data_IF_524584445544
#
_entry.id   IF_524584445544
#
_cell.length_a   1.000
_cell.length_b   1.000
_cell.length_c   1.000
_cell.angle_alpha   90.00
_cell.angle_beta   90.00
_cell.angle_gamma   90.00
#
_symmetry.space_group_name_H-M   'P 1'
#
loop_
_entity.id
_entity.type
_entity.pdbx_description
1 polymer ?
#
# COMPACT_ATOMS: atom_id res chain seq x y z
N UNK A 1 2.33 5.16 6.83
CA UNK A 1 3.25 4.62 7.91
C UNK A 1 4.15 5.82 8.48
N UNK A 2 3.11 7.04 8.59
CA UNK A 2 3.87 8.14 9.43
C UNK A 2 2.93 8.56 10.70
N UNK A 3 2.14 7.81 11.30
CA UNK A 3 1.49 7.90 12.78
C UNK A 3 1.95 7.04 13.54
N UNK A 4 2.55 6.29 13.62
CA UNK A 4 3.27 5.86 14.81
C UNK A 4 4.48 6.69 15.36
N UNK A 5 4.99 7.53 14.43
CA UNK A 5 6.01 8.41 15.04
C UNK A 5 5.32 9.52 15.43
N UNK A 6 4.53 10.21 15.29
CA UNK A 6 2.99 10.80 16.11
C UNK A 6 2.45 10.30 17.12
N UNK A 7 2.20 9.29 17.29
CA UNK A 7 1.37 8.59 18.31
C UNK A 7 2.42 7.05 19.02
N UNK A 8 3.73 7.04 19.38
CA UNK A 8 4.59 6.13 19.24
C UNK A 8 3.93 5.09 20.32
N UNK A 9 3.52 5.39 21.34
CA UNK A 9 2.56 4.27 22.49
C UNK A 9 1.41 3.77 21.93
N UNK A 10 0.56 4.29 20.59
CA UNK A 10 -0.64 3.47 20.18
C UNK A 10 -0.33 2.55 19.59
N UNK A 11 0.69 2.30 19.00
CA UNK A 11 1.15 1.09 18.16
C UNK A 11 1.52 -0.02 18.71
N UNK A 12 1.40 -1.39 18.58
CA UNK A 12 1.95 -2.24 19.10
C UNK A 12 2.79 -3.23 18.30
N UNK A 13 1.70 -3.18 17.08
CA UNK A 13 2.16 -4.59 15.93
C UNK A 13 1.51 -3.49 14.45
N UNK A 14 2.31 -4.14 13.56
CA UNK A 14 2.30 -3.62 11.81
C UNK A 14 1.71 -4.79 11.41
N UNK A 15 0.72 -4.78 10.43
CA UNK A 15 0.35 -5.44 9.48
C UNK A 15 0.69 -4.74 7.86
N UNK A 16 1.32 -5.15 7.27
CA UNK A 16 1.99 -4.69 6.07
C UNK A 16 1.67 -5.08 4.76
N UNK A 17 1.12 -4.86 3.93
CA UNK A 17 0.93 -4.90 2.41
C UNK A 17 1.31 -3.96 1.85
N UNK A 18 1.16 -4.54 0.14
CA UNK A 18 1.80 -3.48 -1.01
C UNK A 18 1.72 -2.04 -1.05
N UNK A 19 2.69 -1.34 0.13
CA UNK A 19 3.11 0.05 0.62
C UNK A 19 4.73 0.64 0.18
N UNK A 20 4.61 2.19 0.58
CA UNK A 20 5.95 2.35 0.72
C UNK A 20 5.87 4.27 1.48
N UNK A 21 7.21 3.92 2.36
CA UNK A 21 6.84 5.57 2.31
C UNK A 21 7.44 6.26 1.47
N UNK A 22 6.83 7.71 0.93
CA UNK A 22 7.30 8.34 -0.19
C UNK A 22 7.80 9.36 0.60
N UNK A 23 9.69 8.94 0.16
CA UNK A 23 10.62 9.74 0.94
C UNK A 23 11.33 10.49 -0.27
N UNK A 24 10.83 10.15 -1.67
CA UNK A 24 11.54 11.01 -2.54
C UNK A 24 13.05 10.82 -3.08
N UNK A 25 13.77 9.59 -2.57
CA UNK A 25 14.97 9.54 -2.21
C UNK A 25 15.63 8.21 -2.94
N UNK A 26 14.38 7.51 -3.78
CA UNK A 26 14.50 6.31 -4.02
C UNK A 26 14.17 6.34 -5.54
N UNK A 27 14.31 5.62 -6.91
CA UNK A 27 13.48 6.26 -8.35
C UNK A 27 12.02 4.92 -7.50
N UNK A 28 10.76 5.85 -8.14
CA UNK A 28 9.39 4.76 -8.41
C UNK A 28 9.59 4.03 -9.47
N UNK A 29 8.49 2.86 -9.54
CA UNK A 29 8.65 2.13 -10.33
C UNK A 29 7.57 2.81 -11.53
N UNK A 30 8.46 1.81 -12.40
CA UNK A 30 7.36 2.46 -14.29
C UNK A 30 5.99 1.77 -13.96
N UNK A 31 5.54 1.15 -13.23
CA UNK A 31 4.17 0.87 -13.37
C UNK A 31 3.22 2.14 -12.85
N UNK A 32 4.05 2.78 -11.45
CA UNK A 32 3.91 3.88 -10.65
C UNK A 32 3.66 5.47 -11.61
N UNK A 33 4.73 4.93 -12.21
CA UNK A 33 4.45 6.40 -13.59
C UNK A 33 3.77 6.17 -14.67
N UNK A 34 2.95 5.26 -15.38
CA UNK A 34 1.84 4.86 -15.86
C UNK A 34 0.97 5.19 -15.01
N UNK A 35 0.79 4.31 -14.40
CA UNK A 35 -0.27 4.83 -13.82
C UNK A 35 -1.09 6.14 -13.03
N UNK A 36 0.23 6.76 -12.72
CA UNK A 36 0.24 8.10 -12.75
C UNK A 36 -0.24 9.23 -13.91
N UNK A 37 0.17 8.65 -14.56
CA UNK A 37 0.33 9.36 -16.34
C UNK A 37 -1.41 8.87 -17.17
N UNK A 38 -1.75 7.86 -16.83
CA UNK A 38 -3.16 7.04 -16.84
C UNK A 38 -4.21 8.05 -16.48
N UNK A 39 -4.31 8.32 -14.50
CA UNK A 39 -4.60 9.11 -13.52
C UNK A 39 -4.89 10.42 -14.68
N UNK A 40 -4.36 10.96 -14.45
CA UNK A 40 -4.33 12.44 -15.12
C UNK A 40 -4.74 12.92 -16.51
N UNK A 41 -4.57 11.26 -17.50
CA UNK A 41 -5.64 11.90 -18.71
C UNK A 41 -6.46 10.99 -18.65
N UNK A 42 -7.30 10.60 -17.45
CA UNK A 42 -8.28 9.86 -17.54
C UNK A 42 -9.39 10.41 -16.33
N UNK A 43 -9.96 11.70 -17.15
CA UNK A 43 -11.02 12.76 -15.83
C UNK A 43 -12.20 12.41 -15.57
N UNK A 44 -13.00 10.86 -16.43
CA UNK A 44 -13.87 10.35 -15.80
C UNK A 44 -13.67 8.67 -15.86
N UNK A 45 -12.54 8.37 -14.60
CA UNK A 45 -12.25 7.29 -14.74
C UNK A 45 -13.23 6.00 -14.29
N UNK A 46 -13.61 5.24 -14.77
CA UNK A 46 -14.42 4.56 -14.51
C UNK A 46 -13.73 2.89 -13.25
N UNK A 47 -14.09 3.21 -12.24
CA UNK A 47 -13.79 2.64 -10.82
C UNK A 47 -13.31 0.99 -11.08
N UNK A 48 -14.52 0.82 -11.17
CA UNK A 48 -14.98 -0.86 -10.95
C UNK A 48 -13.89 -1.73 -12.49
N UNK A 49 -14.03 -0.88 -13.18
CA UNK A 49 -12.93 -1.57 -14.47
C UNK A 49 -11.98 -1.64 -14.57
N UNK A 50 -10.81 -0.01 -13.67
CA UNK A 50 -9.89 -0.31 -13.04
C UNK A 50 -9.43 -1.65 -11.80
N UNK A 51 -10.41 -1.44 -11.18
CA UNK A 51 -10.20 -2.60 -9.92
C UNK A 51 -10.39 -4.11 -10.89
N UNK A 52 -11.34 -4.33 -11.89
CA UNK A 52 -11.57 -5.79 -11.86
C UNK A 52 -9.94 -5.86 -13.05
N UNK A 53 -9.72 -4.79 -13.68
CA UNK A 53 -7.67 -5.25 -14.39
C UNK A 53 -6.89 -5.42 -13.49
N UNK A 54 -6.89 -5.08 -12.22
CA UNK A 54 -5.93 -4.59 -11.58
C UNK A 54 -6.54 -6.13 -10.60
N UNK A 55 -7.33 -6.55 -10.35
CA UNK A 55 -7.74 -7.78 -9.62
C UNK A 55 -8.68 -8.36 -9.87
N UNK A 56 -7.90 -9.23 -10.81
CA UNK A 56 -9.33 -10.23 -11.55
C UNK A 56 -10.21 -11.52 -10.75
N UNK A 57 -9.95 -11.34 -9.52
CA UNK A 57 -10.76 -12.56 -8.59
C UNK A 57 -12.22 -11.65 -8.27
N UNK A 58 -12.11 -10.60 -8.71
CA UNK A 58 -13.21 -9.65 -8.24
C UNK A 58 -14.75 -10.17 -9.11
N UNK A 59 -15.65 -10.52 -8.15
CA UNK A 59 -16.80 -10.24 -8.82
C UNK A 59 -17.84 -9.65 -9.27
N UNK A 60 -18.54 -9.25 -10.03
CA UNK A 60 -19.33 -8.20 -10.59
C UNK A 60 -19.77 -7.88 -9.39
N UNK A 61 -20.36 -8.39 -8.07
CA UNK A 61 -21.03 -7.22 -7.02
C UNK A 61 -19.75 -6.69 -6.38
N UNK A 62 -18.65 -7.20 -6.57
CA UNK A 62 -17.31 -6.60 -5.93
C UNK A 62 -17.03 -5.03 -6.35
N UNK A 63 -16.92 -5.69 -8.43
CA UNK A 63 -17.05 -4.25 -9.30
C UNK A 63 -17.63 -3.18 -8.77
N UNK A 64 -19.16 -3.31 -8.53
CA UNK A 64 -20.13 -2.73 -8.41
C UNK A 64 -19.98 -1.87 -6.81
N UNK A 65 -19.73 -2.62 -6.20
CA UNK A 65 -18.94 -1.54 -4.65
C UNK A 65 -18.08 -0.64 -4.62
N UNK A 66 -16.98 -0.99 -5.28
CA UNK A 66 -15.82 -0.40 -5.73
C UNK A 66 -16.53 1.03 -6.84
N UNK A 67 -17.35 1.03 -7.72
CA UNK A 67 -18.14 1.78 -8.26
C UNK A 67 -18.95 2.81 -7.20
N UNK A 68 -20.05 2.18 -6.25
CA UNK A 68 -20.69 2.54 -5.61
C UNK A 68 -20.37 4.54 -5.32
N UNK A 69 -19.69 4.57 -4.75
CA UNK A 69 -19.22 5.83 -4.12
C UNK A 69 -19.23 6.83 -5.11
N UNK A 70 -19.14 6.65 -6.28
CA UNK A 70 -18.85 7.53 -7.20
C UNK A 70 -20.10 8.01 -8.74
N UNK A 71 -21.04 8.38 -8.42
CA UNK A 71 -22.54 8.42 -8.64
C UNK A 71 -22.41 9.40 -10.13
N UNK A 72 -20.89 10.33 -10.21
CA UNK A 72 -20.65 11.02 -11.53
C UNK A 72 -19.44 11.63 -11.14
N UNK A 73 -18.74 11.80 -12.15
CA UNK A 73 -17.27 12.94 -12.25
C UNK A 73 -16.77 13.75 -10.80
N UNK A 74 -17.91 14.44 -10.50
CA UNK A 74 -17.89 15.44 -9.29
C UNK A 74 -17.12 14.64 -8.20
N UNK A 75 -17.37 13.38 -7.74
CA UNK A 75 -17.47 12.53 -6.88
C UNK A 75 -16.06 11.93 -7.24
N UNK A 76 -15.25 12.12 -8.61
CA UNK A 76 -13.56 11.75 -8.52
C UNK A 76 -12.91 12.61 -7.73
N UNK A 77 -12.82 13.84 -7.74
CA UNK A 77 -11.43 14.39 -7.68
C UNK A 77 -10.52 14.13 -6.53
N UNK A 78 -10.73 13.49 -5.46
CA UNK A 78 -10.46 12.21 -4.96
C UNK A 78 -9.47 11.28 -5.74
N UNK A 79 -9.82 10.79 -6.09
CA UNK A 79 -8.90 9.66 -6.90
C UNK A 79 -8.07 9.86 -8.05
N UNK A 80 -8.48 11.13 -8.90
CA UNK A 80 -7.41 11.60 -9.87
C UNK A 80 -7.17 12.82 -9.28
N UNK A 81 -6.77 13.20 -7.81
CA UNK A 81 -5.76 13.74 -7.50
C UNK A 81 -4.58 12.69 -6.82
N UNK A 82 -4.89 11.60 -5.73
CA UNK A 82 -4.16 11.11 -5.01
C UNK A 82 -2.75 10.69 -5.86
N UNK A 83 -2.83 9.92 -6.81
CA UNK A 83 -1.59 9.76 -7.49
C UNK A 83 -0.65 10.94 -7.54
N UNK A 84 -1.11 11.94 -8.35
CA UNK A 84 -0.49 13.29 -7.92
C UNK A 84 -0.08 13.86 -6.35
N UNK A 85 0.06 13.30 -5.46
CA UNK A 85 0.14 13.81 -4.29
C UNK A 85 1.12 12.88 -4.21
N UNK A 86 1.75 11.63 -4.69
CA UNK A 86 2.32 10.55 -4.06
C UNK A 86 4.12 11.15 -3.89
N UNK A 87 4.95 11.02 -2.62
CA UNK A 87 5.88 11.92 -3.26
C UNK A 87 7.31 11.07 -3.97
N UNK A 88 7.58 11.73 -4.99
CA UNK A 88 8.41 11.46 -6.10
C UNK A 88 9.87 11.52 -6.07
N UNK A 89 9.95 12.92 -5.34
CA UNK A 89 11.87 13.72 -5.47
C UNK A 89 11.58 14.40 -3.93
N UNK A 90 13.14 14.16 -3.56
CA UNK A 90 13.63 14.74 -2.42
C UNK A 90 12.76 16.13 -1.79
N UNK A 91 12.56 17.05 -2.14
CA UNK A 91 11.88 17.68 -1.79
C UNK A 91 10.16 18.15 -2.37
N UNK A 92 10.18 16.98 -2.83
CA UNK A 92 8.12 17.02 -2.90
C UNK A 92 7.58 16.99 -1.29
N UNK A 93 6.30 16.92 -1.20
CA UNK A 93 5.45 17.77 -0.26
C UNK A 93 5.19 16.65 0.39
N UNK A 94 5.22 15.81 1.58
CA UNK A 94 5.09 15.02 2.01
C UNK A 94 6.52 14.02 2.46
N UNK A 95 7.59 14.22 1.64
CA UNK A 95 8.72 13.39 1.45
C UNK A 95 9.47 13.70 2.87
N UNK A 96 9.17 14.96 3.32
CA UNK A 96 10.13 14.86 4.48
C UNK A 96 9.60 13.99 5.56
N UNK A 97 8.68 14.49 6.20
CA UNK A 97 7.72 13.56 6.93
C UNK A 97 7.74 11.98 6.84
N UNK A 98 7.76 11.19 5.46
CA UNK A 98 7.91 9.97 5.18
C UNK A 98 9.47 9.55 5.51
N UNK A 99 10.41 10.36 5.54
CA UNK A 99 11.58 10.47 5.94
C UNK A 99 12.15 10.58 7.02
N UNK A 100 11.32 11.31 8.43
CA UNK A 100 11.37 11.05 9.71
C UNK A 100 10.50 9.85 10.38
N UNK A 101 9.85 9.63 9.50
CA UNK A 101 8.93 8.25 9.78
C UNK A 101 9.90 7.20 9.56
N UNK A 102 10.73 7.08 8.57
CA UNK A 102 11.81 6.06 8.55
C UNK A 102 12.99 6.10 9.27
N UNK A 103 13.59 7.12 9.83
CA UNK A 103 14.12 6.83 10.90
C UNK A 103 13.94 6.81 12.17
N UNK A 104 12.56 6.86 12.53
CA UNK A 104 11.95 6.38 13.72
C UNK A 104 11.33 5.08 13.75
N UNK A 105 11.02 4.49 12.69
CA UNK A 105 11.27 3.11 12.58
C UNK A 105 12.40 2.14 12.81
N UNK A 106 13.67 2.61 12.54
CA UNK A 106 15.13 2.08 11.92
C UNK A 106 15.32 2.27 13.89
N UNK A 107 14.76 3.53 14.38
CA UNK A 107 15.85 3.55 15.58
C UNK A 107 14.54 3.61 16.82
N UNK A 108 13.04 3.73 16.77
CA UNK A 108 12.77 3.59 17.50
C UNK A 108 11.54 2.57 17.45
N UNK A 109 10.96 2.50 16.61
CA UNK A 109 9.63 0.82 16.86
C UNK A 109 10.34 -0.12 17.08
N UNK A 110 9.98 -0.47 18.01
CA UNK A 110 9.78 -1.96 18.44
C UNK A 110 8.48 -3.12 18.86
N UNK A 111 7.80 -2.19 18.40
CA UNK A 111 6.51 -3.10 17.96
C UNK A 111 6.74 -4.63 17.05
N UNK A 112 5.59 -5.44 16.64
CA UNK A 112 5.63 -6.64 15.78
C UNK A 112 5.24 -6.25 14.45
N UNK A 113 5.97 -7.27 13.98
CA UNK A 113 5.76 -6.44 12.15
C UNK A 113 5.72 -7.65 11.50
N UNK A 114 4.00 -7.96 10.40
CA UNK A 114 4.42 -9.10 9.66
C UNK A 114 3.75 -8.28 8.23
N UNK A 115 4.45 -8.62 6.91
CA UNK A 115 4.52 -8.14 5.90
C UNK A 115 3.97 -9.81 4.98
N UNK A 116 3.26 -8.98 4.06
CA UNK A 116 2.25 -9.93 2.85
C UNK A 116 2.71 -8.84 1.59
N UNK A 117 2.71 -9.54 0.42
CA UNK A 117 3.28 -9.07 -0.87
C UNK A 117 2.62 -9.74 -1.95
N UNK A 118 1.85 -9.18 -2.66
CA UNK A 118 1.28 -9.69 -3.85
C UNK A 118 2.44 -9.55 -4.53
N UNK A 119 2.46 -10.73 -5.53
CA UNK A 119 3.94 -10.73 -6.31
C UNK A 119 3.64 -10.33 -7.81
N UNK A 120 2.05 -10.19 -8.33
CA UNK A 120 1.56 -9.33 -9.32
C UNK A 120 1.51 -7.75 -9.65
N UNK A 121 2.15 -7.35 -8.62
CA UNK A 121 1.60 -5.68 -8.29
C UNK A 121 3.00 -5.42 -9.18
N UNK A 122 2.73 -4.94 -10.44
CA UNK A 122 3.49 -3.76 -11.12
C UNK A 122 4.18 -2.39 -10.48
N UNK A 123 3.60 -1.98 -9.42
CA UNK A 123 3.53 -0.95 -8.71
C UNK A 123 4.84 -0.58 -7.52
N UNK A 124 3.91 -1.55 -6.35
CA UNK A 124 4.60 -1.59 -4.96
C UNK A 124 4.67 -3.33 -5.08
N UNK A 125 5.35 -3.87 -5.69
CA UNK A 125 5.52 -5.29 -5.92
C UNK A 125 6.41 -5.53 -5.20
N UNK A 126 7.42 -6.69 -4.90
CA UNK A 126 8.24 -7.44 -3.80
C UNK A 126 9.92 -6.70 -4.04
N UNK A 127 10.45 -5.91 -5.29
CA UNK A 127 11.58 -5.06 -5.13
C UNK A 127 11.06 -3.71 -3.53
N UNK A 128 9.77 -3.42 -4.03
CA UNK A 128 9.45 -1.66 -3.00
C UNK A 128 9.35 -2.35 -1.92
N UNK A 129 9.12 -3.24 -1.64
CA UNK A 129 7.84 -4.14 -0.58
C UNK A 129 9.86 -4.36 0.46
N UNK A 130 10.68 -5.14 -0.55
CA UNK A 130 12.20 -5.05 0.29
C UNK A 130 12.68 -3.38 0.77
N UNK A 131 12.86 -2.97 -0.14
CA UNK A 131 13.30 -1.68 0.06
C UNK A 131 12.46 -1.11 1.91
N UNK A 132 11.08 -1.46 1.47
CA UNK A 132 10.38 -1.14 3.25
C UNK A 132 10.59 -1.54 4.17
N UNK A 133 11.37 -3.12 3.92
CA UNK A 133 11.65 -3.69 4.90
C UNK A 133 12.91 -3.45 5.29
N UNK A 134 13.49 -3.03 4.68
CA UNK A 134 14.94 -2.53 5.22
C UNK A 134 15.01 -1.13 6.14
N UNK A 135 13.50 -0.30 5.91
CA UNK A 135 13.37 0.33 6.50
C UNK A 135 12.83 0.08 7.89
N UNK A 136 12.27 -0.92 8.67
CA UNK A 136 11.88 -1.43 9.54
C UNK A 136 12.85 -2.90 10.38
N UNK A 137 13.81 -2.78 10.97
CA UNK A 137 14.42 -3.50 11.52
C UNK A 137 13.48 -4.55 11.96
N UNK A 138 13.80 -5.55 12.22
CA UNK A 138 13.30 -6.81 12.79
C UNK A 138 12.23 -6.64 12.05
N UNK A 139 11.77 -6.45 10.56
CA UNK A 139 10.19 -6.69 9.95
C UNK A 139 10.59 -8.14 9.21
N UNK A 140 9.88 -9.05 9.75
CA UNK A 140 10.50 -10.50 8.92
C UNK A 140 10.51 -10.79 7.40
N UNK A 141 10.85 -11.41 6.62
CA UNK A 141 10.54 -11.82 5.16
C UNK A 141 9.02 -11.68 5.04
N UNK A 142 8.58 -11.55 3.63
CA UNK A 142 7.22 -11.19 3.10
C UNK A 142 6.57 -12.54 3.40
N UNK A 143 5.59 -12.48 3.73
CA UNK A 143 4.96 -13.54 3.09
C UNK A 143 3.91 -13.29 1.69
N UNK A 144 4.65 -14.02 1.02
CA UNK A 144 4.64 -14.04 -0.86
C UNK A 144 2.97 -14.74 -1.10
N UNK A 145 2.32 -13.67 -2.02
CA UNK A 145 0.61 -14.37 -2.23
C UNK A 145 1.03 -14.01 -3.90
N UNK A 146 1.08 -15.19 -4.57
CA UNK A 146 1.67 -15.41 -5.85
C UNK A 146 0.57 -14.89 -6.95
N UNK A 147 -0.36 -14.82 -6.67
CA UNK A 147 -1.82 -14.59 -7.31
C UNK A 147 -2.42 -13.51 -6.92
N UNK A 148 -1.63 -12.93 -6.07
CA UNK A 148 -1.93 -11.52 -5.72
C UNK A 148 -1.57 -10.10 -6.20
N UNK A 149 -2.17 -9.09 -6.30
CA UNK A 149 -1.61 -7.89 -7.10
C UNK A 149 -1.92 -7.08 -6.21
N UNK A 150 -1.73 -5.61 -6.65
CA UNK A 150 -2.13 -4.70 -5.75
C UNK A 150 -2.52 -4.22 -4.73
N UNK A 151 -3.51 -4.63 -4.65
CA UNK A 151 -4.86 -4.93 -4.17
C UNK A 151 -5.01 -6.25 -3.53
N UNK A 152 -3.66 -6.45 -2.14
CA UNK A 152 -3.50 -8.09 -1.90
C UNK A 152 -4.34 -8.28 -0.91
N UNK A 153 -5.26 -7.28 -0.19
CA UNK A 153 -6.73 -7.60 0.54
C UNK A 153 -7.85 -8.46 0.11
N UNK A 154 -7.96 -8.22 -1.40
CA UNK A 154 -8.63 -9.81 -1.96
C UNK A 154 -8.49 -10.96 -1.63
N UNK A 155 -7.01 -10.87 -1.27
CA UNK A 155 -6.99 -12.54 -0.61
C UNK A 155 -6.68 -12.50 0.93
N UNK A 156 -7.07 -11.42 1.68
CA UNK A 156 -6.59 -11.05 2.77
C UNK A 156 -7.43 -12.19 4.01
N UNK A 157 -8.31 -13.28 3.50
CA UNK A 157 -8.17 -14.09 4.24
C UNK A 157 -7.22 -14.93 5.27
N UNK A 158 -5.84 -15.27 3.83
CA UNK A 158 -5.17 -15.88 4.42
C UNK A 158 -4.13 -14.96 5.16
N UNK A 159 -3.60 -13.90 4.63
CA UNK A 159 -2.72 -12.92 5.34
C UNK A 159 -3.68 -12.59 6.61
N UNK A 160 -4.51 -12.22 7.07
CA UNK A 160 -5.50 -12.03 8.32
C UNK A 160 -5.02 -13.51 9.11
N UNK A 161 -5.50 -14.49 8.70
CA UNK A 161 -4.79 -16.13 9.92
C UNK A 161 -3.54 -15.90 9.76
N UNK A 162 -2.34 -15.85 9.26
CA UNK A 162 -1.09 -15.57 9.20
C UNK A 162 -0.42 -14.46 10.11
N UNK A 163 -0.96 -13.15 9.88
CA UNK A 163 -0.44 -12.15 10.84
C UNK A 163 -0.85 -12.75 12.47
N UNK A 164 -2.58 -13.10 12.76
CA UNK A 164 -2.93 -13.71 13.98
C UNK A 164 -1.40 -14.74 14.50
N UNK A 165 -1.17 -15.71 13.49
CA UNK A 165 -0.86 -16.78 14.16
C UNK A 165 0.89 -16.49 14.24
N UNK A 166 1.25 -15.30 13.74
CA UNK A 166 2.87 -14.91 13.88
C UNK A 166 3.32 -13.86 14.93
N UNK A 167 1.75 -13.30 15.61
CA UNK A 167 1.79 -12.31 16.47
C UNK A 167 0.86 -12.90 17.97
N UNK A 168 0.82 -14.66 17.65
CA UNK A 168 0.52 -15.85 18.76
C UNK A 168 -1.05 -14.48 18.85
N UNK A 169 -2.22 -14.52 18.26
CA UNK A 169 -3.45 -13.55 18.48
C UNK A 169 -4.39 -14.78 17.90
N UNK A 170 -3.90 -15.77 17.87
CA UNK A 170 -5.26 -16.76 17.04
C UNK A 170 -5.62 -17.30 18.51
N UNK A 171 -6.75 -17.81 18.49
CA UNK A 171 -7.82 -18.75 19.16
C UNK A 171 -7.34 -20.15 19.09
N UNK A 172 -6.67 -20.57 20.06
CA UNK A 172 -6.69 -22.17 20.17
C UNK A 172 -7.97 -22.67 19.73
#
# INVERSE_FOLDING_TARGET
LTLPLTFPTKFKQLIIMNTILGTGDFEISQGFRSFRDWVSQTLDMNVGSLMLRSTPILTQDDIVAYDAPFLDIKYKAGVRRFPQLVPTSYNAPGAEISRKARNWFQDKWNGESFMAVGMQDPVLGLPMMEILRGMIPRCPKPMEIKDAGHFVQEWGDIIAKKALEAFKLGRN
#
